data_IF_355167396567
#
_entry.id   IF_355167396567
#
_cell.length_a   1.000
_cell.length_b   1.000
_cell.length_c   1.000
_cell.angle_alpha   90.00
_cell.angle_beta   90.00
_cell.angle_gamma   90.00
#
_symmetry.space_group_name_H-M   'P 1'
#
loop_
_entity.id
_entity.type
_entity.pdbx_description
1 polymer ?
#
# COMPACT_ATOMS: atom_id res chain seq x y z
N UNK A 1 10.61 -1.76 9.66
CA UNK A 1 9.78 -2.82 9.38
C UNK A 1 8.40 -3.12 9.98
N UNK A 2 7.91 -3.68 9.60
CA UNK A 2 6.56 -4.06 9.76
C UNK A 2 7.04 -5.34 10.51
N UNK A 3 5.99 -4.95 12.20
CA UNK A 3 6.80 -5.25 13.36
C UNK A 3 5.81 -7.17 13.15
N UNK A 4 5.74 -7.54 11.82
CA UNK A 4 5.62 -9.29 12.31
C UNK A 4 3.96 -9.54 12.66
N UNK A 5 3.38 -8.21 12.41
CA UNK A 5 1.95 -8.33 13.07
C UNK A 5 0.70 -9.68 12.18
N UNK A 6 0.18 -10.08 12.67
CA UNK A 6 -0.40 -10.93 11.88
C UNK A 6 -1.30 -10.32 10.76
N UNK A 7 -1.19 -11.47 9.55
CA UNK A 7 -1.75 -10.65 8.65
C UNK A 7 -3.21 -10.72 8.44
N UNK A 8 -4.09 -10.85 9.71
CA UNK A 8 -5.35 -11.14 9.79
C UNK A 8 -5.86 -10.26 10.45
N UNK A 9 -4.70 -9.59 11.42
CA UNK A 9 -5.08 -8.35 12.37
C UNK A 9 -5.20 -6.94 10.84
N UNK A 10 -4.19 -6.78 10.31
CA UNK A 10 -3.81 -6.49 9.20
C UNK A 10 -5.08 -6.04 8.18
N UNK A 11 -5.67 -7.31 7.69
CA UNK A 11 -7.16 -7.27 6.86
C UNK A 11 -8.09 -6.45 7.86
N UNK A 12 -8.60 -7.03 9.27
CA UNK A 12 -9.21 -6.83 10.18
C UNK A 12 -9.44 -5.51 10.49
N UNK A 13 -8.11 -4.66 10.36
CA UNK A 13 -7.69 -3.17 10.88
C UNK A 13 -8.05 -2.39 9.41
N UNK A 14 -7.81 -2.49 7.92
CA UNK A 14 -7.83 -1.96 7.03
C UNK A 14 -9.59 -2.08 6.69
N UNK A 15 -10.10 -3.27 7.11
CA UNK A 15 -11.35 -3.44 6.34
C UNK A 15 -12.15 -2.63 7.44
N UNK A 16 -11.62 -2.33 8.91
CA UNK A 16 -12.79 -1.42 9.35
C UNK A 16 -12.34 -0.29 9.23
N UNK A 17 -11.25 0.53 8.96
CA UNK A 17 -10.87 2.11 7.91
C UNK A 17 -12.07 1.87 6.42
N UNK A 18 -12.00 0.85 5.95
CA UNK A 18 -12.57 1.00 4.36
C UNK A 18 -14.22 0.76 4.71
N UNK A 19 -14.59 0.38 5.69
CA UNK A 19 -16.11 0.85 6.03
C UNK A 19 -16.35 2.00 6.77
N UNK A 20 -15.81 2.91 7.92
CA UNK A 20 -15.72 3.56 8.08
C UNK A 20 -15.76 4.60 6.72
N UNK A 21 -14.77 4.78 6.09
CA UNK A 21 -14.94 5.84 5.04
C UNK A 21 -15.71 5.41 3.80
N UNK A 22 -16.17 4.54 3.78
CA UNK A 22 -17.35 3.84 2.79
C UNK A 22 -18.61 4.81 3.54
N UNK A 23 -19.05 4.66 4.79
CA UNK A 23 -20.06 5.30 5.13
C UNK A 23 -20.27 6.60 5.01
N UNK A 24 -18.93 7.37 5.22
CA UNK A 24 -18.81 8.81 5.18
C UNK A 24 -18.79 9.17 3.71
N UNK A 25 -18.95 8.42 2.60
CA UNK A 25 -18.92 8.65 1.03
C UNK A 25 -17.56 8.86 0.47
N UNK A 26 -16.75 8.63 1.47
CA UNK A 26 -15.21 9.39 1.19
C UNK A 26 -14.49 8.31 -0.06
N UNK A 27 -14.04 9.03 -1.26
CA UNK A 27 -13.54 8.11 -1.81
C UNK A 27 -12.45 7.72 -1.67
N UNK A 28 -12.24 6.43 -1.92
CA UNK A 28 -10.64 5.70 -1.36
C UNK A 28 -9.88 5.50 -2.35
N UNK A 29 -8.63 5.44 -3.07
CA UNK A 29 -7.54 4.71 -3.14
C UNK A 29 -6.62 3.83 -2.39
N UNK A 30 -6.57 2.93 -2.31
CA UNK A 30 -5.56 1.78 -1.84
C UNK A 30 -4.38 1.76 -2.03
N UNK A 31 -3.23 1.54 -1.39
CA UNK A 31 -2.06 1.70 -1.44
C UNK A 31 -1.59 0.75 -1.18
N UNK A 32 -0.99 -0.46 -2.17
CA UNK A 32 -0.88 -1.77 -1.95
C UNK A 32 0.43 -1.91 -1.21
N UNK A 33 1.01 -2.65 -0.03
CA UNK A 33 2.10 -3.06 0.42
C UNK A 33 3.16 -4.13 0.08
N UNK A 34 3.91 -4.82 -0.09
CA UNK A 34 4.55 -6.14 0.39
C UNK A 34 5.35 -6.38 1.43
N UNK A 35 5.15 -8.04 2.06
CA UNK A 35 5.78 -7.96 3.00
C UNK A 35 7.27 -8.88 2.63
N UNK A 36 7.84 -8.37 3.42
CA UNK A 36 9.46 -8.54 3.36
C UNK A 36 9.62 -10.03 3.69
N UNK A 37 10.56 -10.84 2.56
CA UNK A 37 10.85 -12.09 2.82
C UNK A 37 11.75 -12.68 3.67
N UNK A 38 12.01 -12.00 4.93
CA UNK A 38 12.47 -12.48 5.85
C UNK A 38 11.47 -13.30 7.20
N UNK A 39 9.89 -12.70 6.60
CA UNK A 39 9.35 -13.14 7.73
C UNK A 39 8.83 -14.42 6.98
N UNK A 40 9.16 -15.57 6.07
CA UNK A 40 8.70 -16.38 5.30
C UNK A 40 8.05 -16.44 4.46
N UNK A 41 7.91 -17.44 3.49
CA UNK A 41 6.91 -17.92 2.31
C UNK A 41 5.09 -17.49 2.99
N UNK A 42 4.77 -18.72 4.25
CA UNK A 42 3.25 -18.60 4.56
C UNK A 42 3.17 -17.00 4.43
N UNK A 43 3.69 -16.48 5.76
CA UNK A 43 3.43 -14.73 5.76
C UNK A 43 3.28 -13.79 5.03
N UNK A 44 4.36 -13.86 3.71
CA UNK A 44 4.24 -13.10 2.76
C UNK A 44 3.50 -13.09 1.90
N UNK A 45 2.99 -14.42 1.53
CA UNK A 45 1.72 -14.84 0.81
C UNK A 45 0.03 -14.60 1.42
N UNK A 46 0.32 -14.61 2.96
CA UNK A 46 -1.27 -14.32 3.16
C UNK A 46 -0.75 -12.83 3.79
N UNK A 47 0.04 -12.04 3.77
CA UNK A 47 0.18 -10.49 3.98
C UNK A 47 -0.15 -9.81 2.41
N UNK A 48 0.49 -10.39 1.54
CA UNK A 48 0.18 -9.78 0.12
C UNK A 48 -1.20 -10.02 -0.82
N UNK A 49 -1.94 -10.91 -0.28
CA UNK A 49 -3.63 -10.82 -0.93
C UNK A 49 -4.57 -10.00 -0.14
N UNK A 50 -3.96 -9.67 1.35
CA UNK A 50 -4.92 -8.12 2.04
C UNK A 50 -5.17 -7.60 0.86
N UNK A 51 -4.32 -6.18 0.05
CA UNK A 51 -5.04 -5.76 -0.24
C UNK A 51 -5.68 -5.70 -1.45
N UNK A 52 -4.87 -6.51 -2.49
CA UNK A 52 -6.11 -7.14 -3.32
C UNK A 52 -7.35 -7.61 -3.26
N UNK A 53 -7.79 -8.14 -1.85
CA UNK A 53 -8.80 -8.98 -1.42
C UNK A 53 -9.72 -8.18 -1.18
N UNK A 54 -9.60 -6.82 0.00
CA UNK A 54 -10.01 -5.60 0.05
C UNK A 54 -10.37 -4.79 -0.56
N UNK A 55 -9.45 -4.44 -1.98
CA UNK A 55 -9.97 -3.48 -3.05
C UNK A 55 -11.32 -4.35 -3.36
N UNK A 56 -11.36 -5.21 -3.85
CA UNK A 56 -11.85 -6.03 -4.91
C UNK A 56 -13.43 -6.12 -3.67
N UNK A 57 -13.43 -6.60 -2.70
CA UNK A 57 -14.23 -6.37 -1.82
C UNK A 57 -15.21 -4.76 -1.35
N UNK A 58 -14.32 -3.58 -1.41
CA UNK A 58 -14.72 -2.66 -1.31
C UNK A 58 -15.14 -1.83 -2.30
N UNK A 59 -14.73 -2.23 -3.79
CA UNK A 59 -15.05 -2.00 -4.84
C UNK A 59 -14.35 -0.38 -5.16
N UNK A 60 -13.05 -0.61 -4.54
CA UNK A 60 -11.60 0.97 -4.97
C UNK A 60 -11.02 0.33 -5.41
N UNK A 61 -10.00 1.39 -6.01
CA UNK A 61 -9.09 1.34 -6.60
C UNK A 61 -7.85 0.85 -6.14
N UNK A 62 -7.14 0.46 -6.71
CA UNK A 62 -5.71 -0.18 -6.14
C UNK A 62 -4.68 0.00 -6.91
N UNK A 63 -3.46 0.65 -6.38
CA UNK A 63 -2.14 0.74 -6.50
C UNK A 63 -1.75 -0.62 -6.28
N UNK A 64 -0.60 -0.73 -6.94
CA UNK A 64 -0.25 -2.54 -6.55
C UNK A 64 0.94 -2.31 -5.54
N UNK A 65 1.89 -2.12 -5.71
CA UNK A 65 3.12 -1.99 -4.50
C UNK A 65 3.88 -0.58 -4.30
N UNK A 66 3.24 0.33 -3.68
CA UNK A 66 3.34 1.52 -3.55
C UNK A 66 5.23 1.98 -3.75
N UNK A 67 6.03 0.72 -2.94
CA UNK A 67 7.73 1.02 -3.46
C UNK A 67 7.92 0.64 -4.34
N UNK A 68 7.36 0.16 -5.32
CA UNK A 68 7.93 -0.13 -6.76
C UNK A 68 8.88 0.77 -7.45
N UNK A 69 9.98 -0.43 -7.84
CA UNK A 69 11.45 1.03 -7.99
C UNK A 69 11.95 1.31 -7.24
N UNK A 70 11.68 1.31 -5.65
CA UNK A 70 12.18 2.24 -4.86
C UNK A 70 12.82 1.56 -3.53
N UNK A 71 12.06 0.22 -3.36
CA UNK A 71 12.10 -0.41 -2.09
C UNK A 71 14.06 -1.39 -2.84
N UNK A 72 14.35 -1.41 -1.74
CA UNK A 72 16.14 -1.52 -1.64
C UNK A 72 17.02 -1.31 -2.20
N UNK A 73 16.78 -0.21 -3.04
CA UNK A 73 17.88 0.62 -4.21
C UNK A 73 18.40 1.45 -2.87
N UNK A 74 19.92 1.63 -2.84
CA UNK A 74 20.55 2.46 -2.18
C UNK A 74 20.80 3.92 -2.44
N UNK A 75 20.53 3.99 -3.79
CA UNK A 75 20.66 5.81 -4.38
C UNK A 75 19.06 6.27 -3.69
N UNK A 76 18.01 5.36 -3.86
CA UNK A 76 16.86 5.48 -3.25
C UNK A 76 16.21 6.06 -1.91
N UNK A 77 17.03 5.09 -1.14
CA UNK A 77 16.98 4.91 0.18
C UNK A 77 17.83 5.31 1.14
N UNK A 78 17.19 5.84 2.47
CA UNK A 78 18.32 6.42 3.77
C UNK A 78 19.39 5.28 3.90
N UNK A 79 20.44 5.63 4.69
CA UNK A 79 21.76 4.96 5.18
C UNK A 79 20.89 3.38 5.33
N UNK A 80 19.38 3.30 6.23
CA UNK A 80 19.00 1.97 6.86
C UNK A 80 18.24 1.03 5.50
N UNK A 81 18.66 1.00 4.31
CA UNK A 81 18.19 0.99 2.85
C UNK A 81 17.04 0.45 2.64
N UNK A 82 15.57 0.66 3.71
CA UNK A 82 14.47 0.43 3.69
C UNK A 82 13.28 1.34 3.80
N UNK A 83 14.02 2.91 4.14
CA UNK A 83 13.08 4.07 4.06
C UNK A 83 13.81 5.29 2.84
N UNK A 84 12.74 5.44 2.30
CA UNK A 84 12.61 6.35 0.71
C UNK A 84 13.69 7.85 1.57
N UNK A 85 14.32 8.33 0.73
CA UNK A 85 15.50 9.24 0.56
C UNK A 85 14.37 10.08 -0.29
N UNK A 86 14.77 11.53 -0.20
CA UNK A 86 14.20 12.55 -0.77
C UNK A 86 14.39 12.18 -2.75
N UNK A 87 14.90 11.84 -3.49
CA UNK A 87 14.77 11.15 -4.54
C UNK A 87 13.99 9.87 -4.60
N UNK A 88 13.78 9.09 -4.05
CA UNK A 88 13.10 7.77 -3.58
C UNK A 88 11.34 8.39 -3.73
N UNK A 89 11.43 9.36 -2.37
CA UNK A 89 10.10 9.74 -2.66
C UNK A 89 9.64 10.68 -4.17
N UNK A 90 10.14 11.22 -4.44
CA UNK A 90 10.00 11.89 -5.92
C UNK A 90 9.86 10.58 -6.65
N UNK A 91 10.32 9.73 -6.89
CA UNK A 91 9.96 8.38 -7.70
C UNK A 91 8.70 7.54 -7.52
N UNK A 92 8.53 7.88 -5.99
CA UNK A 92 7.06 7.42 -5.46
C UNK A 92 5.71 7.97 -5.93
N UNK A 93 5.97 9.31 -5.74
CA UNK A 93 5.14 10.22 -6.50
C UNK A 93 4.77 10.55 -7.86
N UNK A 94 5.90 9.91 -8.79
CA UNK A 94 5.55 10.12 -9.83
C UNK A 94 4.95 8.95 -10.34
N UNK A 95 4.84 7.67 -9.66
CA UNK A 95 4.05 6.45 -9.91
C UNK A 95 2.60 6.80 -9.50
N UNK A 96 2.55 7.23 -8.66
CA UNK A 96 1.46 7.31 -7.50
C UNK A 96 0.36 8.48 -8.28
N UNK A 97 0.84 9.19 -8.32
CA UNK A 97 0.14 10.70 -8.67
C UNK A 97 -0.80 10.45 -9.83
N UNK A 98 -0.52 9.93 -11.12
CA UNK A 98 -1.60 9.52 -11.84
C UNK A 98 -3.20 9.06 -11.28
N UNK A 99 -2.95 7.60 -10.76
CA UNK A 99 -4.20 7.20 -9.53
C UNK A 99 -4.78 8.15 -8.87
N UNK A 100 -4.01 9.37 -8.37
CA UNK A 100 -4.46 10.12 -7.65
C UNK A 100 -5.25 11.20 -7.70
N UNK A 101 -4.90 11.51 -9.24
CA UNK A 101 -5.47 12.30 -10.38
C UNK A 101 -6.76 11.82 -10.46
N UNK A 102 -6.55 10.55 -11.11
CA UNK A 102 -7.70 10.15 -11.65
C UNK A 102 -8.70 9.94 -10.45
N UNK A 103 -8.47 9.64 -9.09
CA UNK A 103 -9.49 9.45 -8.05
C UNK A 103 -10.47 10.46 -8.01
N UNK A 104 -9.57 11.89 -8.05
CA UNK A 104 -9.67 12.82 -7.62
C UNK A 104 -11.40 13.54 -8.90
N UNK A 105 -10.53 13.09 -10.25
CA UNK A 105 -11.76 13.50 -11.65
C UNK A 105 -12.81 12.69 -11.32
N UNK A 106 -12.84 11.46 -10.32
CA UNK A 106 -14.36 11.15 -10.30
C UNK A 106 -14.88 10.99 -8.68
N UNK A 107 -14.47 11.97 -8.21
CA UNK A 107 -14.71 12.47 -6.75
C UNK A 107 -15.05 13.93 -7.20
N UNK A 108 -15.13 14.79 -7.84
CA UNK A 108 -15.73 15.77 -8.34
C UNK A 108 -17.26 15.28 -9.03
#
# INVERSE_FOLDING_TARGET
>A
MLQGLSPANLASNLQSILTRLKAHAVPVLLLGMQASPVLGTEYVIAFNVVYPTLAQQFDVPLHGFFLEGVALDSNLNQADRIHPNAAGVKAIVSRVLPDVEKLLSQAQ
#
